data_IF_119387267678
#
_entry.id   IF_119387267678
#
_cell.length_a   1.000
_cell.length_b   1.000
_cell.length_c   1.000
_cell.angle_alpha   90.00
_cell.angle_beta   90.00
_cell.angle_gamma   90.00
#
_symmetry.space_group_name_H-M   'P 1'
#
loop_
_entity.id
_entity.type
_entity.pdbx_description
1 polymer ?
#
# COMPACT_ATOMS: atom_id res chain seq x y z
N UNK A 1 38.83 -42.92 20.79
CA UNK A 1 39.30 -42.09 19.89
C UNK A 1 37.29 -41.29 19.57
N UNK A 2 36.44 -41.09 19.70
CA UNK A 2 35.15 -40.90 19.46
C UNK A 2 35.56 -39.03 18.59
N UNK A 3 35.61 -39.60 16.87
CA UNK A 3 35.30 -38.46 16.00
C UNK A 3 34.54 -37.47 16.34
N UNK A 4 33.95 -36.48 16.62
CA UNK A 4 32.72 -35.69 16.38
C UNK A 4 32.67 -34.72 15.56
N UNK A 5 31.93 -35.24 14.30
CA UNK A 5 31.68 -35.07 13.12
C UNK A 5 30.68 -33.78 13.37
N UNK A 6 31.25 -32.43 13.52
CA UNK A 6 30.08 -31.35 13.34
C UNK A 6 29.41 -31.57 11.77
N UNK A 7 28.23 -31.14 11.45
CA UNK A 7 28.00 -31.01 10.15
C UNK A 7 27.49 -29.38 10.36
N UNK A 8 28.77 -28.43 9.81
CA UNK A 8 27.88 -27.35 9.55
C UNK A 8 27.14 -27.52 8.11
N UNK A 9 25.67 -26.98 8.62
CA UNK A 9 24.80 -26.58 7.78
C UNK A 9 24.77 -25.28 6.82
N UNK A 10 25.41 -24.99 5.65
CA UNK A 10 25.53 -23.60 4.95
C UNK A 10 23.99 -23.50 4.93
N UNK A 11 23.44 -22.46 5.47
CA UNK A 11 22.14 -21.70 4.65
C UNK A 11 22.42 -21.24 3.42
N UNK A 12 21.21 -21.86 2.54
CA UNK A 12 21.59 -21.79 1.34
C UNK A 12 19.86 -20.30 1.69
N UNK A 13 19.99 -19.28 0.86
CA UNK A 13 19.17 -18.32 0.91
C UNK A 13 18.14 -18.39 -0.68
N UNK A 14 16.98 -18.93 -0.19
CA UNK A 14 15.78 -19.12 -0.95
C UNK A 14 15.04 -17.62 -1.55
N UNK A 15 14.97 -17.69 -2.38
CA UNK A 15 13.95 -16.45 -2.77
C UNK A 15 12.49 -16.99 -3.64
N UNK A 16 11.00 -16.66 -3.05
CA UNK A 16 10.14 -17.22 -3.41
C UNK A 16 9.44 -15.81 -4.14
N UNK A 17 8.95 -16.09 -5.26
CA UNK A 17 7.98 -15.01 -5.85
C UNK A 17 6.79 -14.70 -5.16
N UNK A 18 6.19 -13.72 -4.60
CA UNK A 18 5.19 -13.29 -3.80
C UNK A 18 4.50 -11.75 -4.55
N UNK A 19 4.52 -11.84 -5.93
CA UNK A 19 4.21 -10.67 -6.72
C UNK A 19 2.38 -11.27 -7.83
N UNK A 20 1.86 -12.01 -7.43
CA UNK A 20 0.12 -12.52 -7.57
C UNK A 20 -0.34 -11.55 -7.45
N UNK A 21 -0.88 -10.80 -8.46
CA UNK A 21 -1.97 -9.41 -8.28
C UNK A 21 -1.49 -8.55 -8.19
N UNK A 22 -0.33 -8.25 -7.55
CA UNK A 22 0.56 -6.56 -7.28
C UNK A 22 0.56 -5.76 -9.13
N UNK A 23 -0.29 -6.04 -9.96
CA UNK A 23 -0.56 -5.32 -10.94
C UNK A 23 -2.09 -4.69 -10.78
N UNK A 24 -2.36 -3.17 -10.62
CA UNK A 24 -1.60 -2.47 -10.52
C UNK A 24 -0.81 -1.96 -9.65
N UNK A 25 0.03 -1.63 -9.16
CA UNK A 25 0.85 -0.54 -9.55
C UNK A 25 1.52 -0.85 -11.39
N UNK A 26 1.46 0.25 -12.58
CA UNK A 26 2.14 0.15 -13.84
C UNK A 26 2.88 1.15 -13.75
N UNK A 27 3.30 2.33 -12.69
CA UNK A 27 4.10 3.33 -12.45
C UNK A 27 4.45 3.61 -13.99
N UNK A 28 3.34 4.23 -14.81
CA UNK A 28 3.63 4.89 -16.02
C UNK A 28 4.33 6.38 -15.82
N UNK A 29 4.32 7.65 -15.27
CA UNK A 29 4.16 8.60 -14.86
C UNK A 29 4.50 9.29 -13.70
N UNK A 30 3.86 9.08 -12.88
CA UNK A 30 3.96 9.14 -11.40
C UNK A 30 5.13 9.21 -10.70
N UNK A 31 5.36 9.84 -9.43
CA UNK A 31 6.49 9.53 -8.62
C UNK A 31 5.51 8.52 -7.87
N UNK A 32 5.22 7.37 -7.14
CA UNK A 32 4.44 7.06 -5.69
C UNK A 32 5.50 6.33 -5.24
N UNK A 33 4.62 6.78 -3.61
CA UNK A 33 5.05 6.13 -2.28
C UNK A 33 4.43 4.98 -2.10
N UNK A 34 5.50 3.93 -1.91
CA UNK A 34 4.66 2.89 -0.96
C UNK A 34 4.95 2.68 0.09
N UNK A 35 4.00 2.06 0.85
CA UNK A 35 4.52 1.70 2.70
C UNK A 35 3.52 0.26 2.63
N UNK A 36 4.21 -0.21 3.69
CA UNK A 36 4.23 -1.45 4.23
C UNK A 36 3.33 -1.47 5.46
N UNK A 37 2.17 -1.93 6.05
CA UNK A 37 1.12 -1.91 6.65
C UNK A 37 0.28 -3.21 6.79
N UNK A 38 0.04 -3.76 7.74
CA UNK A 38 -1.06 -4.43 8.02
C UNK A 38 -2.32 -3.57 8.57
N UNK A 39 -3.00 -3.07 7.47
CA UNK A 39 -4.03 -1.80 7.20
C UNK A 39 -5.49 -2.08 8.47
N UNK A 40 -5.64 -3.44 8.10
CA UNK A 40 -6.93 -4.42 8.75
C UNK A 40 -6.74 -5.04 9.87
N UNK A 41 -5.36 -5.17 10.52
CA UNK A 41 -5.30 -6.34 11.54
C UNK A 41 -5.83 -7.57 11.20
N UNK A 42 -5.41 -8.11 9.99
CA UNK A 42 -5.63 -9.34 9.69
C UNK A 42 -4.33 -10.46 9.98
N UNK A 43 -3.22 -9.46 9.62
CA UNK A 43 -2.44 -10.29 10.82
C UNK A 43 -1.22 -10.70 9.51
N UNK A 44 -1.55 -10.13 7.95
CA UNK A 44 -0.50 -10.28 7.17
C UNK A 44 -0.58 -8.99 6.78
N UNK A 45 0.49 -8.67 6.34
CA UNK A 45 1.38 -7.32 5.75
C UNK A 45 0.49 -7.09 4.18
N UNK A 46 0.14 -5.77 4.12
CA UNK A 46 -0.55 -4.97 2.95
C UNK A 46 0.52 -4.24 2.52
N UNK A 47 0.00 -3.57 1.68
CA UNK A 47 0.88 -2.53 0.68
C UNK A 47 -0.13 -1.25 0.72
N UNK A 48 0.37 0.13 1.32
CA UNK A 48 -0.54 1.26 0.78
C UNK A 48 0.47 2.16 -0.24
N UNK A 49 -0.22 2.74 -1.14
CA UNK A 49 0.27 3.86 -2.06
C UNK A 49 -1.09 5.20 -2.27
N UNK A 50 -0.64 5.91 -2.98
CA UNK A 50 -1.41 6.82 -3.74
C UNK A 50 -1.59 6.64 -5.19
N UNK A 51 -2.51 6.87 -5.77
CA UNK A 51 -2.53 6.73 -7.44
C UNK A 51 -1.57 7.39 -8.00
N UNK A 52 -1.72 7.39 -9.32
CA UNK A 52 -0.63 7.48 -10.49
C UNK A 52 -0.61 9.13 -10.87
N UNK A 53 -0.16 9.30 -11.81
CA UNK A 53 -0.45 10.86 -12.55
C UNK A 53 -0.79 10.35 -14.14
N UNK A 54 -2.16 11.19 -13.62
CA UNK A 54 -3.33 11.10 -14.39
C UNK A 54 -4.13 10.89 -14.71
N UNK A 55 -4.38 10.34 -12.96
CA UNK A 55 -5.73 9.05 -12.46
C UNK A 55 -6.92 10.18 -12.61
N UNK A 56 -7.95 9.43 -12.36
CA UNK A 56 -8.18 8.55 -12.88
C UNK A 56 -8.16 8.26 -14.28
N UNK A 57 -8.18 9.63 -15.29
CA UNK A 57 -9.09 9.05 -16.82
C UNK A 57 -7.91 9.73 -17.68
N UNK A 58 -6.79 9.68 -17.11
CA UNK A 58 -5.33 10.06 -18.24
C UNK A 58 -4.79 8.69 -17.91
N UNK A 59 -4.11 8.01 -19.12
CA UNK A 59 -3.26 6.28 -19.12
C UNK A 59 -3.01 5.72 -17.71
N UNK A 60 -3.92 6.15 -16.78
CA UNK A 60 -3.76 4.93 -15.77
C UNK A 60 -5.08 5.13 -15.03
N UNK A 61 -5.77 3.93 -14.73
CA UNK A 61 -7.03 3.57 -13.67
C UNK A 61 -6.45 3.91 -12.12
N UNK A 62 -4.90 3.71 -11.93
CA UNK A 62 -4.71 3.85 -10.42
C UNK A 62 -4.85 5.26 -9.75
N UNK A 63 -5.58 5.05 -8.80
CA UNK A 63 -6.43 6.34 -8.36
C UNK A 63 -6.44 6.77 -6.79
N UNK A 64 -6.36 7.59 -6.34
CA UNK A 64 -7.06 8.07 -4.67
C UNK A 64 -5.92 6.96 -4.08
N UNK A 65 -6.38 6.78 -2.96
CA UNK A 65 -5.73 5.71 -1.52
C UNK A 65 -5.46 4.51 -2.40
N UNK A 66 -4.79 3.57 -2.91
CA UNK A 66 -4.61 2.29 -3.44
C UNK A 66 -4.01 1.37 -1.95
N UNK A 67 -4.82 0.62 -2.10
CA UNK A 67 -4.75 -0.86 -0.40
C UNK A 67 -4.33 -2.07 -1.49
N UNK A 68 -2.86 -2.64 -1.48
CA UNK A 68 -2.76 -4.24 -2.03
C UNK A 68 -3.04 -4.80 -0.27
N UNK A 69 -4.17 -5.54 -0.44
CA UNK A 69 -4.61 -6.73 0.49
C UNK A 69 -3.64 -7.90 0.25
N UNK A 70 -2.57 -7.98 0.94
CA UNK A 70 -1.63 -9.11 1.46
C UNK A 70 -2.35 -10.32 1.99
N UNK A 71 -2.08 -11.87 1.37
CA UNK A 71 -3.03 -12.62 2.18
C UNK A 71 -1.71 -13.52 2.81
N UNK A 72 -0.33 -12.88 3.25
CA UNK A 72 0.83 -13.69 3.46
C UNK A 72 1.23 -14.52 2.93
N UNK A 73 0.80 -14.99 1.64
CA UNK A 73 1.88 -16.20 0.69
C UNK A 73 1.81 -15.32 -0.95
N UNK A 74 2.11 -13.96 -0.86
CA UNK A 74 2.46 -13.28 -1.82
C UNK A 74 0.89 -13.14 -2.96
N UNK A 75 0.53 -13.15 -2.50
CA UNK A 75 -1.24 -12.90 -3.11
C UNK A 75 -1.65 -11.82 -2.79
N UNK A 76 -2.02 -11.04 -3.87
CA UNK A 76 -2.71 -9.66 -3.59
C UNK A 76 -4.01 -9.25 -4.35
N UNK A 77 -4.46 -8.27 -3.47
CA UNK A 77 -5.72 -7.85 -3.68
C UNK A 77 -5.85 -6.12 -3.73
N UNK A 78 -5.84 -5.61 -5.23
CA UNK A 78 -5.71 -4.46 -4.87
C UNK A 78 -7.56 -3.58 -4.95
N UNK A 79 -7.40 -2.54 -3.67
CA UNK A 79 -8.76 -1.64 -3.57
C UNK A 79 -8.38 -0.48 -3.68
N UNK A 80 -9.06 0.44 -4.16
CA UNK A 80 -8.69 1.97 -4.56
C UNK A 80 -9.36 2.81 -4.34
N UNK A 81 -9.78 3.95 -4.06
CA UNK A 81 -11.03 4.88 -3.08
C UNK A 81 -10.15 6.48 -3.90
N UNK A 82 -11.20 6.87 -4.41
CA UNK A 82 -10.99 9.01 -4.88
C UNK A 82 -9.92 8.65 -6.00
N UNK A 83 -10.49 9.64 -6.04
CA UNK A 83 -10.49 10.67 -7.70
C UNK A 83 -9.26 11.35 -7.35
N UNK A 84 -8.09 11.25 -7.36
CA UNK A 84 -7.15 11.48 -6.99
C UNK A 84 -5.63 11.12 -7.65
N UNK A 85 -4.34 11.76 -7.87
CA UNK A 85 -3.40 10.91 -8.00
C UNK A 85 -2.13 11.53 -7.86
N UNK A 86 -0.96 10.61 -7.54
CA UNK A 86 0.41 10.96 -6.92
C UNK A 86 0.78 11.58 -6.23
N UNK A 87 1.61 11.33 -5.12
CA UNK A 87 2.59 12.37 -3.89
C UNK A 87 2.60 10.90 -3.24
N UNK A 88 2.47 11.65 -1.69
CA UNK A 88 3.24 10.81 -0.83
C UNK A 88 1.97 10.45 0.46
N UNK A 89 2.37 9.96 0.81
CA UNK A 89 1.51 8.51 2.14
C UNK A 89 2.15 8.43 3.11
N UNK A 90 1.67 8.27 4.07
CA UNK A 90 2.09 7.95 5.72
C UNK A 90 0.53 7.28 6.25
N UNK A 91 0.49 6.48 7.38
CA UNK A 91 -0.06 5.72 7.96
C UNK A 91 -0.10 5.87 9.64
N UNK A 92 -1.17 6.58 10.49
CA UNK A 92 -1.38 6.47 11.55
C UNK A 92 -2.28 6.61 12.65
N UNK A 93 -2.51 6.04 13.74
CA UNK A 93 -4.05 6.22 14.17
C UNK A 93 -3.90 8.14 14.73
N UNK A 94 -4.44 8.69 14.34
CA UNK A 94 -4.11 10.43 14.50
C UNK A 94 -5.75 11.01 15.18
N UNK A 95 -6.25 9.66 15.51
CA UNK A 95 -7.61 10.02 15.86
C UNK A 95 -7.97 9.37 17.74
N UNK A 96 -7.08 8.52 17.56
CA UNK A 96 -6.50 7.89 18.47
C UNK A 96 -7.98 6.40 18.78
N UNK A 97 -8.58 6.25 17.98
CA UNK A 97 -9.83 4.91 17.82
C UNK A 97 -9.77 4.06 17.75
N UNK A 98 -8.11 3.54 17.70
CA UNK A 98 -7.72 2.28 17.56
C UNK A 98 -7.28 1.12 16.24
N UNK A 99 -7.91 2.31 15.08
CA UNK A 99 -7.62 1.90 13.65
C UNK A 99 -6.70 3.03 12.95
N UNK A 100 -5.86 2.47 11.84
CA UNK A 100 -5.24 3.46 11.36
C UNK A 100 -5.88 4.13 10.20
N UNK A 101 -5.13 5.57 10.25
CA UNK A 101 -5.68 6.60 9.45
C UNK A 101 -4.85 6.44 8.01
N UNK A 102 -4.72 6.88 6.88
CA UNK A 102 -4.11 7.50 6.07
C UNK A 102 -4.36 8.74 5.54
N UNK A 103 -2.77 9.56 6.05
CA UNK A 103 -2.35 10.99 5.64
C UNK A 103 -1.74 11.07 3.92
N UNK A 104 -1.61 11.93 3.45
CA UNK A 104 -1.96 11.76 1.86
C UNK A 104 -1.82 13.59 1.61
N UNK A 105 -0.11 13.60 1.14
CA UNK A 105 -0.21 14.74 -0.23
C UNK A 105 -0.29 14.01 -1.37
N UNK A 106 -0.73 15.26 -2.14
CA UNK A 106 -1.05 15.08 -3.66
C UNK A 106 -0.45 16.13 -4.76
N UNK A 107 -0.33 16.48 -5.95
CA UNK A 107 0.13 17.64 -6.85
C UNK A 107 -0.97 17.83 -7.09
N UNK A 108 -2.37 17.57 -7.45
CA UNK A 108 -3.26 18.15 -7.83
C UNK A 108 -4.62 17.26 -7.20
N UNK A 109 -5.56 18.23 -5.89
CA UNK A 109 -6.62 18.37 -5.60
C UNK A 109 -8.11 18.93 -6.37
N UNK A 110 -7.63 18.06 -7.32
CA UNK A 110 -9.05 18.46 -8.53
C UNK A 110 -10.50 17.65 -8.16
N UNK A 111 -10.64 16.70 -6.78
CA UNK A 111 -11.52 16.19 -6.48
C UNK A 111 -12.49 17.52 -6.52
N UNK A 112 -14.11 16.79 -6.59
CA UNK A 112 -15.47 17.74 -6.47
C UNK A 112 -15.53 17.05 -4.70
N UNK A 113 -15.66 16.20 -4.02
CA UNK A 113 -15.72 15.39 -2.98
C UNK A 113 -14.65 16.07 -2.05
N UNK A 114 -15.17 16.45 -1.00
CA UNK A 114 -14.02 16.56 0.21
C UNK A 114 -12.49 15.34 0.24
N UNK A 115 -13.07 14.22 0.04
CA UNK A 115 -11.94 13.27 -0.35
C UNK A 115 -10.63 13.82 -1.60
N UNK A 116 -9.60 14.25 -1.34
CA UNK A 116 -9.01 14.62 -1.86
C UNK A 116 -9.14 16.39 -3.01
N UNK A 117 -10.07 17.22 -2.42
CA UNK A 117 -10.05 18.31 -2.73
C UNK A 117 -9.20 19.50 -1.98
N UNK A 118 -7.99 18.83 -1.27
CA UNK A 118 -7.20 19.53 -0.50
C UNK A 118 -5.92 19.13 -0.76
N UNK A 119 -4.23 19.31 -0.99
CA UNK A 119 -2.87 19.48 -1.23
C UNK A 119 -2.40 18.21 0.07
N UNK A 120 -3.07 18.24 1.15
CA UNK A 120 -2.50 17.20 2.09
C UNK A 120 -4.18 17.13 3.42
N UNK A 121 -4.46 15.72 3.15
CA UNK A 121 -5.69 15.62 3.69
C UNK A 121 -5.11 13.95 4.58
N UNK A 122 -6.12 13.37 5.56
CA UNK A 122 -6.21 12.36 6.29
C UNK A 122 -7.45 11.90 6.14
N UNK A 123 -7.73 10.86 5.68
CA UNK A 123 -8.55 9.96 5.65
C UNK A 123 -8.92 8.55 6.76
N UNK A 124 -9.97 8.94 7.25
CA UNK A 124 -10.09 8.07 8.66
C UNK A 124 -10.30 6.92 8.42
N UNK A 125 -9.46 6.03 8.83
CA UNK A 125 -9.90 4.39 9.01
C UNK A 125 -10.62 3.90 9.56
N UNK A 126 -11.56 2.93 9.58
CA UNK A 126 -12.48 2.26 10.20
C UNK A 126 -12.28 0.83 10.77
N UNK A 127 -10.48 0.43 10.60
CA UNK A 127 -10.02 -0.80 10.26
C UNK A 127 -10.06 -1.87 9.21
N UNK A 128 -10.93 -1.37 8.11
CA UNK A 128 -11.34 -2.02 7.35
C UNK A 128 -10.15 -1.90 5.92
N UNK A 129 -9.37 -1.03 5.63
CA UNK A 129 -8.35 -0.19 4.88
C UNK A 129 -8.60 0.11 3.74
N UNK A 130 -10.27 0.91 4.13
CA UNK A 130 -11.40 0.52 2.73
C UNK A 130 -12.09 2.55 2.55
N UNK A 131 -11.67 3.05 3.97
CA UNK A 131 -12.40 3.77 4.20
C UNK A 131 -11.39 5.24 4.38
#
# INVERSE_FOLDING_TARGET
>A
MIILILILSLINLEYEESSNGLIPPTLEIGRLEVEMVDINYDGNLDLISIGDHGSPYVNTDQHGIMVWFGDGRGNWQVYMNGDFGYGGIAYGDVNNDGFLDVGYGMHHNYSRNDFGDQLLEVALGDGTGRN
#
